data_IF_470055577253
#
_entry.id   IF_470055577253
#
_cell.length_a   1.000
_cell.length_b   1.000
_cell.length_c   1.000
_cell.angle_alpha   90.00
_cell.angle_beta   90.00
_cell.angle_gamma   90.00
#
_symmetry.space_group_name_H-M   'P 1'
#
loop_
_entity.id
_entity.type
_entity.pdbx_description
1 polymer ?
#
# COMPACT_ATOMS: atom_id res chain seq x y z
N UNK A 1 -46.53 -92.45 -7.93
CA UNK A 1 -46.21 -91.65 -9.04
C UNK A 1 -45.25 -90.76 -8.09
N UNK A 2 -44.05 -91.39 -8.24
CA UNK A 2 -42.44 -91.03 -7.64
C UNK A 2 -41.95 -90.24 -8.01
N UNK A 3 -41.54 -88.77 -7.40
CA UNK A 3 -40.32 -87.98 -8.04
C UNK A 3 -39.26 -88.63 -7.91
N UNK A 4 -38.81 -89.32 -7.43
CA UNK A 4 -37.56 -90.05 -7.48
C UNK A 4 -36.49 -90.02 -8.51
N UNK A 5 -37.63 -90.19 -9.96
CA UNK A 5 -36.72 -90.66 -11.24
C UNK A 5 -36.20 -89.26 -11.85
N UNK A 6 -36.14 -88.56 -11.63
CA UNK A 6 -36.14 -87.44 -12.52
C UNK A 6 -34.81 -86.90 -11.96
N UNK A 7 -34.16 -87.38 -10.71
CA UNK A 7 -33.19 -86.64 -9.76
C UNK A 7 -31.71 -87.85 -10.48
N UNK A 8 -32.03 -88.98 -11.01
CA UNK A 8 -30.83 -89.84 -11.67
C UNK A 8 -30.89 -89.64 -13.03
N UNK A 9 -31.21 -88.82 -13.48
CA UNK A 9 -31.09 -88.86 -15.05
C UNK A 9 -30.11 -87.31 -15.71
N UNK A 10 -29.26 -86.76 -14.73
CA UNK A 10 -28.69 -85.94 -14.74
C UNK A 10 -27.19 -86.77 -14.78
N UNK A 11 -26.18 -87.51 -16.11
CA UNK A 11 -24.95 -87.99 -16.14
C UNK A 11 -24.20 -86.75 -15.77
N UNK A 12 -23.93 -86.37 -14.77
CA UNK A 12 -23.15 -85.47 -14.21
C UNK A 12 -21.85 -85.97 -14.59
N UNK A 13 -20.63 -85.97 -15.69
CA UNK A 13 -20.13 -86.35 -15.75
C UNK A 13 -18.74 -85.42 -14.70
N UNK A 14 -17.94 -85.98 -14.00
CA UNK A 14 -17.27 -85.00 -13.19
C UNK A 14 -15.93 -84.16 -14.28
N UNK A 15 -16.00 -84.33 -15.54
CA UNK A 15 -15.19 -83.12 -16.52
C UNK A 15 -16.66 -82.11 -16.84
N UNK A 16 -17.66 -82.09 -16.13
CA UNK A 16 -18.68 -81.44 -16.44
C UNK A 16 -18.37 -80.15 -15.79
N UNK A 17 -18.74 -80.53 -14.20
CA UNK A 17 -18.36 -79.94 -13.12
C UNK A 17 -16.95 -79.37 -12.62
N UNK A 18 -15.94 -79.97 -13.46
CA UNK A 18 -14.52 -79.57 -13.35
C UNK A 18 -14.54 -77.88 -14.65
N UNK A 19 -14.61 -78.21 -15.45
CA UNK A 19 -15.30 -76.79 -16.83
C UNK A 19 -16.32 -76.04 -15.72
N UNK A 20 -17.63 -76.51 -15.82
CA UNK A 20 -18.49 -75.26 -15.04
C UNK A 20 -17.57 -74.25 -14.03
N UNK A 21 -17.11 -75.36 -12.64
CA UNK A 21 -15.89 -74.65 -11.61
C UNK A 21 -14.41 -73.93 -12.30
N UNK A 22 -14.06 -74.11 -13.69
CA UNK A 22 -13.24 -73.75 -14.10
C UNK A 22 -14.01 -72.07 -14.34
N UNK A 23 -15.10 -72.10 -15.56
CA UNK A 23 -15.64 -71.41 -15.91
C UNK A 23 -15.82 -70.19 -14.74
N UNK A 24 -16.43 -70.66 -13.82
CA UNK A 24 -16.92 -69.89 -12.43
C UNK A 24 -15.55 -69.40 -12.08
N UNK A 25 -14.60 -69.72 -12.21
CA UNK A 25 -12.97 -69.12 -11.14
C UNK A 25 -12.88 -68.28 -12.00
N UNK A 26 -12.77 -68.30 -13.61
CA UNK A 26 -12.61 -67.59 -14.37
C UNK A 26 -13.50 -66.43 -14.41
N UNK A 27 -14.47 -66.62 -14.55
CA UNK A 27 -15.25 -65.00 -14.12
C UNK A 27 -15.32 -64.64 -13.20
N UNK A 28 -15.19 -65.20 -11.92
CA UNK A 28 -15.33 -64.49 -10.67
C UNK A 28 -13.33 -63.59 -10.41
N UNK A 29 -12.04 -64.16 -11.37
CA UNK A 29 -11.39 -63.65 -11.48
C UNK A 29 -11.40 -62.19 -12.62
N UNK A 30 -12.39 -62.95 -13.39
CA UNK A 30 -12.54 -61.28 -14.26
C UNK A 30 -13.13 -60.34 -13.26
N UNK A 31 -14.30 -60.28 -12.79
CA UNK A 31 -15.22 -59.59 -12.01
C UNK A 31 -14.18 -58.49 -11.03
N UNK A 32 -13.36 -59.30 -10.27
CA UNK A 32 -12.59 -58.90 -9.74
C UNK A 32 -11.58 -57.90 -10.09
N UNK A 33 -11.07 -57.88 -11.48
CA UNK A 33 -9.76 -57.16 -12.15
C UNK A 33 -10.62 -55.47 -12.42
N UNK A 34 -12.20 -56.11 -13.34
CA UNK A 34 -12.62 -55.35 -13.58
C UNK A 34 -12.75 -54.50 -11.94
N UNK A 35 -13.64 -54.81 -11.66
CA UNK A 35 -13.51 -54.21 -9.81
C UNK A 35 -12.53 -53.15 -9.51
N UNK A 36 -11.00 -53.86 -9.48
CA UNK A 36 -9.75 -53.05 -9.37
C UNK A 36 -9.73 -52.29 -10.32
N UNK A 37 -10.33 -51.91 -11.57
CA UNK A 37 -9.87 -50.77 -12.37
C UNK A 37 -10.51 -50.05 -12.35
N UNK A 38 -11.75 -50.53 -12.30
CA UNK A 38 -13.05 -49.12 -11.85
C UNK A 38 -12.37 -48.58 -10.82
N UNK A 39 -12.17 -49.21 -9.50
CA UNK A 39 -11.57 -48.40 -8.14
C UNK A 39 -10.56 -47.54 -8.55
N UNK A 40 -9.79 -48.07 -9.22
CA UNK A 40 -8.44 -47.43 -9.90
C UNK A 40 -8.28 -46.28 -10.60
N UNK A 41 -9.17 -46.31 -11.75
CA UNK A 41 -9.58 -45.47 -12.40
C UNK A 41 -10.75 -43.95 -11.83
N UNK A 42 -11.22 -44.46 -10.43
CA UNK A 42 -11.85 -43.49 -9.87
C UNK A 42 -11.29 -42.84 -9.42
N UNK A 43 -10.23 -43.50 -8.88
CA UNK A 43 -9.28 -42.78 -7.06
C UNK A 43 -8.30 -41.54 -8.82
N UNK A 44 -8.13 -42.55 -9.39
CA UNK A 44 -7.09 -41.27 -10.51
C UNK A 44 -7.85 -40.24 -11.25
N UNK A 45 -8.68 -40.52 -11.20
CA UNK A 45 -10.12 -39.27 -11.60
C UNK A 45 -9.68 -37.89 -10.00
N UNK A 46 -9.87 -38.95 -8.90
CA UNK A 46 -10.40 -37.91 -7.45
C UNK A 46 -9.16 -37.11 -7.39
N UNK A 47 -7.82 -37.74 -7.87
CA UNK A 47 -6.17 -36.99 -7.54
C UNK A 47 -6.07 -36.71 -8.83
N UNK A 48 -6.86 -36.30 -9.75
CA UNK A 48 -6.75 -35.09 -10.87
C UNK A 48 -7.55 -33.83 -10.53
N UNK A 49 -8.54 -34.38 -10.25
CA UNK A 49 -10.01 -32.91 -9.33
C UNK A 49 -9.16 -32.75 -8.44
N UNK A 50 -8.75 -33.01 -7.58
CA UNK A 50 -8.06 -32.58 -6.31
C UNK A 50 -6.45 -31.85 -6.64
N UNK A 51 -5.91 -32.23 -7.82
CA UNK A 51 -4.83 -31.75 -8.05
C UNK A 51 -5.23 -30.02 -9.22
N UNK A 52 -6.10 -30.55 -9.64
CA UNK A 52 -6.58 -29.07 -10.55
C UNK A 52 -6.88 -27.84 -10.02
N UNK A 53 -7.54 -28.37 -8.34
CA UNK A 53 -7.99 -27.46 -7.99
C UNK A 53 -7.31 -26.96 -6.78
N UNK A 54 -5.61 -27.80 -6.74
CA UNK A 54 -4.78 -27.23 -5.80
C UNK A 54 -3.87 -26.22 -6.97
N UNK A 55 -4.29 -25.95 -7.93
CA UNK A 55 -3.31 -25.31 -9.04
C UNK A 55 -3.99 -24.15 -9.22
N UNK A 56 -5.59 -24.60 -8.88
CA UNK A 56 -6.33 -23.19 -9.19
C UNK A 56 -6.20 -21.99 -7.84
N UNK A 57 -5.82 -22.82 -6.73
CA UNK A 57 -5.54 -22.18 -5.65
C UNK A 57 -4.51 -21.57 -5.58
N UNK A 58 -3.26 -22.36 -5.80
CA UNK A 58 -2.25 -21.35 -6.00
C UNK A 58 -1.99 -20.42 -6.88
N UNK A 59 -2.75 -20.56 -7.94
CA UNK A 59 -2.54 -19.45 -9.06
C UNK A 59 -3.61 -18.04 -8.42
N UNK A 60 -4.45 -18.70 -7.74
CA UNK A 60 -5.43 -17.38 -6.69
C UNK A 60 -4.49 -16.54 -6.11
N UNK A 61 -3.86 -17.60 -4.84
CA UNK A 61 -2.77 -17.05 -4.39
C UNK A 61 -1.73 -16.24 -4.75
N UNK A 62 -0.91 -16.86 -5.92
CA UNK A 62 -0.21 -15.73 -6.81
C UNK A 62 -0.50 -14.29 -6.82
N UNK A 63 -1.90 -14.67 -7.70
CA UNK A 63 -2.66 -13.19 -8.04
C UNK A 63 -2.89 -12.37 -6.99
N UNK A 64 -3.18 -12.60 -5.75
CA UNK A 64 -3.28 -12.04 -4.23
C UNK A 64 -1.64 -11.22 -3.66
N UNK A 65 -0.97 -12.43 -3.88
CA UNK A 65 -0.02 -11.86 -3.70
C UNK A 65 0.95 -10.50 -4.23
N UNK A 66 0.41 -10.76 -5.99
CA UNK A 66 1.08 -9.77 -6.77
C UNK A 66 -0.03 -8.56 -6.56
N UNK A 67 -1.32 -8.83 -6.18
CA UNK A 67 -1.97 -7.41 -5.73
C UNK A 67 -1.68 -6.41 -4.56
N UNK A 68 -0.91 -7.70 -3.88
CA UNK A 68 -0.24 -7.15 -1.90
C UNK A 68 0.87 -6.52 -2.71
N UNK A 69 1.73 -7.19 -3.26
CA UNK A 69 2.62 -5.84 -3.24
C UNK A 69 2.59 -4.79 -4.37
N UNK A 70 1.50 -4.72 -4.93
CA UNK A 70 1.44 -3.13 -6.02
C UNK A 70 0.43 -2.58 -4.55
N UNK A 71 -0.32 -2.92 -4.11
CA UNK A 71 -0.62 -2.10 -3.00
C UNK A 71 0.63 -1.59 -1.89
N UNK A 72 1.51 -2.38 -1.67
CA UNK A 72 2.53 -2.33 -0.84
C UNK A 72 3.21 -0.92 -1.42
N UNK A 73 3.82 -1.25 -2.78
CA UNK A 73 4.87 -0.28 -2.96
C UNK A 73 3.95 0.85 -3.75
N UNK A 74 2.95 1.06 -3.99
CA UNK A 74 1.61 2.48 -3.61
C UNK A 74 1.43 3.00 -2.11
N UNK A 75 1.25 2.49 -1.24
CA UNK A 75 2.02 2.93 0.08
C UNK A 75 2.63 3.59 0.36
N UNK A 76 4.26 2.93 0.10
CA UNK A 76 4.91 3.60 0.05
C UNK A 76 4.99 4.82 -0.70
N UNK A 77 4.85 4.87 -1.87
CA UNK A 77 5.27 6.22 -2.91
C UNK A 77 3.94 7.23 -2.40
N UNK A 78 2.58 6.52 -1.57
CA UNK A 78 2.28 7.89 -0.78
C UNK A 78 2.88 8.22 0.42
N UNK A 79 3.50 7.70 0.89
CA UNK A 79 4.30 7.89 2.15
C UNK A 79 5.41 9.13 1.82
N UNK A 80 6.01 8.69 1.00
CA UNK A 80 7.56 9.42 0.25
C UNK A 80 6.54 10.56 -0.05
N UNK A 81 5.40 10.76 -0.70
CA UNK A 81 4.78 11.99 -1.50
C UNK A 81 4.29 13.11 -0.13
N UNK A 82 3.66 12.14 0.23
CA UNK A 82 3.22 13.12 1.89
C UNK A 82 4.75 13.98 3.05
N UNK A 83 5.45 12.96 2.76
CA UNK A 83 6.62 13.48 3.42
C UNK A 83 7.50 14.76 1.98
N UNK A 84 7.05 14.01 1.15
CA UNK A 84 7.95 15.56 0.56
C UNK A 84 6.99 16.60 0.56
N UNK A 85 5.61 16.34 0.27
CA UNK A 85 4.47 17.56 0.96
C UNK A 85 4.77 18.07 1.93
N UNK A 86 5.01 18.15 2.81
CA UNK A 86 5.43 18.05 4.73
C UNK A 86 6.16 18.90 4.18
N UNK A 87 7.64 18.59 3.96
CA UNK A 87 9.10 19.07 3.57
C UNK A 87 8.54 20.96 2.99
N UNK A 88 7.58 20.64 1.93
CA UNK A 88 7.63 21.50 1.08
C UNK A 88 6.57 22.81 1.72
N UNK A 89 5.88 22.35 2.26
CA UNK A 89 5.36 23.35 3.25
C UNK A 89 6.02 24.07 4.67
N UNK A 90 6.75 22.94 5.13
CA UNK A 90 7.74 23.59 6.51
C UNK A 90 8.82 24.44 5.27
N UNK A 91 9.02 24.38 4.30
CA UNK A 91 10.23 24.81 3.80
C UNK A 91 9.30 26.33 3.42
N UNK A 92 8.05 26.33 3.01
CA UNK A 92 7.33 27.08 2.52
C UNK A 92 6.66 28.76 3.90
N UNK A 93 6.79 27.44 5.02
CA UNK A 93 6.49 28.23 6.14
C UNK A 93 7.50 28.94 6.60
N UNK A 94 8.50 28.07 6.43
CA UNK A 94 9.66 29.24 6.83
C UNK A 94 10.36 30.47 5.79
N UNK A 95 10.19 30.30 4.65
CA UNK A 95 10.20 31.79 4.21
C UNK A 95 9.15 32.64 4.17
N UNK A 96 8.00 32.13 4.14
CA UNK A 96 7.22 33.13 4.37
C UNK A 96 7.10 34.01 6.17
N UNK A 97 7.87 33.30 6.94
CA UNK A 97 8.01 34.24 8.13
C UNK A 97 9.09 34.89 8.14
N UNK A 98 10.51 34.49 7.49
CA UNK A 98 11.27 35.44 7.27
C UNK A 98 10.72 36.66 6.16
N UNK A 99 9.93 36.69 5.27
CA UNK A 99 9.24 37.35 4.58
C UNK A 99 8.72 38.70 5.01
N UNK A 100 7.82 37.85 6.80
CA UNK A 100 7.04 38.66 7.55
C UNK A 100 7.96 39.63 8.02
N UNK A 101 8.66 39.23 8.90
CA UNK A 101 9.75 40.16 9.46
C UNK A 101 10.40 40.73 8.93
N UNK A 102 10.64 40.68 7.79
CA UNK A 102 11.41 41.54 6.42
C UNK A 102 10.63 42.54 6.69
N UNK A 103 9.28 42.62 6.03
CA UNK A 103 8.06 43.70 5.87
C UNK A 103 7.43 44.22 7.24
N UNK A 104 7.69 43.46 8.32
CA UNK A 104 7.91 44.65 9.53
C UNK A 104 8.63 45.58 9.41
N UNK A 105 9.71 44.81 9.49
CA UNK A 105 11.62 45.65 9.58
C UNK A 105 11.04 47.23 8.03
N UNK A 106 11.20 46.86 6.82
CA UNK A 106 10.96 47.93 6.23
C UNK A 106 9.77 48.94 6.59
N UNK A 107 8.82 48.01 7.24
CA UNK A 107 8.12 49.43 7.91
C UNK A 107 8.44 50.48 8.65
N UNK A 108 8.79 49.91 9.39
CA UNK A 108 9.32 50.64 10.73
C UNK A 108 10.61 51.90 10.11
N UNK A 109 11.56 50.97 9.18
CA UNK A 109 12.21 51.97 8.64
C UNK A 109 11.60 53.56 7.94
N UNK A 110 10.16 52.61 6.83
CA UNK A 110 10.15 53.51 6.66
C UNK A 110 9.11 54.84 7.16
N UNK A 111 8.51 54.57 8.11
CA UNK A 111 7.98 55.25 9.15
C UNK A 111 8.73 56.53 9.60
N UNK A 112 9.61 55.36 10.09
CA UNK A 112 11.28 56.38 10.74
C UNK A 112 10.74 57.79 10.02
N UNK A 113 11.36 57.31 8.48
CA UNK A 113 12.41 58.32 7.79
C UNK A 113 10.86 59.37 7.76
N UNK A 114 9.53 59.14 7.32
CA UNK A 114 8.44 59.79 7.35
C UNK A 114 8.61 60.52 8.31
N UNK A 115 8.65 60.56 9.59
CA UNK A 115 9.01 61.34 10.94
C UNK A 115 9.57 61.97 11.35
N UNK A 116 11.32 61.71 10.38
CA UNK A 116 12.43 62.27 9.98
C UNK A 116 12.05 63.70 9.16
N UNK A 117 11.74 63.36 8.51
CA UNK A 117 10.57 64.75 6.73
C UNK A 117 10.13 65.22 7.61
N UNK A 118 9.22 65.14 8.85
CA UNK A 118 8.41 65.99 9.45
C UNK A 118 9.07 66.54 10.27
N UNK A 119 10.34 66.70 10.74
CA UNK A 119 11.06 67.39 11.88
C UNK A 119 10.92 67.20 12.97
N UNK A 120 10.44 65.13 13.64
CA UNK A 120 10.59 65.54 14.84
C UNK A 120 12.01 65.67 15.31
N UNK A 121 11.96 64.91 17.00
CA UNK A 121 13.40 65.19 17.30
C UNK A 121 13.62 63.68 17.21
N UNK A 122 15.23 63.45 17.13
CA UNK A 122 15.72 62.01 17.46
C UNK A 122 15.08 61.13 18.20
N UNK A 123 14.97 61.68 19.95
CA UNK A 123 14.66 60.94 20.98
C UNK A 123 13.11 60.30 20.61
N UNK A 124 11.94 61.00 19.97
CA UNK A 124 10.86 60.69 19.17
C UNK A 124 10.74 59.79 18.79
N UNK A 125 11.56 59.85 17.48
CA UNK A 125 11.77 59.16 16.48
C UNK A 125 12.38 57.28 17.12
N UNK A 126 13.40 57.57 17.62
CA UNK A 126 14.03 56.55 18.18
C UNK A 126 12.68 55.30 19.54
N UNK A 127 11.48 56.23 19.69
CA UNK A 127 10.84 55.64 20.56
C UNK A 127 9.50 55.42 20.00
N UNK A 128 9.17 56.13 19.02
CA UNK A 128 8.58 55.67 17.99
C UNK A 128 8.17 54.60 17.23
N UNK A 129 9.19 54.10 16.67
CA UNK A 129 9.36 53.03 15.70
C UNK A 129 10.81 52.15 16.31
N UNK A 130 11.14 52.04 17.57
CA UNK A 130 12.03 51.58 18.36
C UNK A 130 12.99 50.63 17.90
N UNK A 131 13.60 52.31 17.52
CA UNK A 131 15.05 51.59 16.34
C UNK A 131 16.44 51.90 17.59
N UNK A 132 17.46 51.41 17.11
CA UNK A 132 18.46 51.65 18.15
C UNK A 132 19.49 53.09 18.29
N UNK A 133 20.40 53.99 18.80
CA UNK A 133 20.64 55.14 18.90
C UNK A 133 21.48 54.99 17.74
N UNK A 134 22.22 54.04 17.43
CA UNK A 134 22.94 53.68 16.15
C UNK A 134 22.32 54.23 15.11
N UNK A 135 20.76 53.43 14.64
CA UNK A 135 20.46 53.77 13.54
C UNK A 135 19.58 55.13 13.65
N UNK A 136 19.29 55.53 14.50
CA UNK A 136 18.70 56.87 14.61
C UNK A 136 19.48 58.01 14.08
N UNK A 137 20.37 57.85 14.52
CA UNK A 137 21.92 58.60 14.26
C UNK A 137 22.20 58.86 12.72
N UNK A 138 22.19 57.50 12.05
CA UNK A 138 22.53 57.04 10.96
C UNK A 138 21.35 57.80 10.01
N UNK A 139 19.78 57.55 10.18
CA UNK A 139 18.95 58.05 9.30
C UNK A 139 18.86 59.38 9.42
N UNK A 140 18.85 60.39 11.07
CA UNK A 140 19.24 61.52 10.64
C UNK A 140 20.31 62.17 10.15
N UNK A 141 21.65 61.57 9.70
CA UNK A 141 22.80 61.79 9.29
C UNK A 141 22.29 61.65 7.16
N UNK A 142 21.23 60.26 7.12
CA UNK A 142 21.30 60.53 5.79
C UNK A 142 20.23 61.24 5.24
N UNK A 143 19.27 61.69 6.20
CA UNK A 143 17.81 62.04 5.20
C UNK A 143 17.41 63.67 6.25
N UNK A 144 18.46 64.07 7.63
CA UNK A 144 17.85 65.28 7.97
C UNK A 144 18.23 66.30 7.76
N UNK A 145 18.78 66.16 5.99
CA UNK A 145 19.47 67.57 4.94
C UNK A 145 17.61 68.05 5.04
N UNK A 146 16.74 68.24 5.41
CA UNK A 146 15.40 68.90 5.27
C UNK A 146 15.22 69.75 6.34
N UNK A 147 15.83 69.48 7.44
CA UNK A 147 15.77 70.35 8.95
C UNK A 147 16.67 71.02 9.83
N UNK A 148 17.37 72.02 8.74
CA UNK A 148 18.42 72.89 8.97
C UNK A 148 17.31 74.02 9.76
N UNK A 149 18.42 73.75 10.90
CA UNK A 149 18.67 74.95 11.98
C UNK A 149 17.86 74.64 13.44
N UNK A 150 18.62 74.02 13.91
CA UNK A 150 19.57 75.10 15.49
C UNK A 150 20.22 75.10 16.20
N UNK A 151 21.48 76.17 16.28
CA UNK A 151 22.49 75.41 17.02
C UNK A 151 22.18 76.26 18.61
N UNK A 152 22.76 75.53 19.54
CA UNK A 152 22.49 75.57 21.22
C UNK A 152 21.42 75.37 21.73
N UNK A 153 21.27 74.59 23.06
CA UNK A 153 20.59 75.02 24.23
C UNK A 153 20.91 73.95 24.92
#
# INVERSE_FOLDING_TARGET
>A
MSAESIVDKLPFEPLWIAFCVLFLVLLIGMLLVVRVLRSNRRLRSQLKEVRSEQQRQSTSLLALHGAMKVIAEDVIKHGQLQSNVSRTLERLSDQQSELRLRDVEEGLYSQAIALVHQGKRRDEVRKLCALTESEVDLLFSLHGQGGESQPWG
#
